data_IF_591185708640
#
_entry.id   IF_591185708640
#
_cell.length_a   1.000
_cell.length_b   1.000
_cell.length_c   1.000
_cell.angle_alpha   90.00
_cell.angle_beta   90.00
_cell.angle_gamma   90.00
#
_symmetry.space_group_name_H-M   'P 1'
#
loop_
_entity.id
_entity.type
_entity.pdbx_description
1 polymer ?
#
# COMPACT_ATOMS: atom_id res chain seq x y z
N UNK A 1 17.08 -10.55 -10.74
CA UNK A 1 17.11 -9.08 -9.89
C UNK A 1 16.09 -8.74 -9.40
N UNK A 2 16.39 -8.25 -8.13
CA UNK A 2 15.47 -7.30 -7.09
C UNK A 2 15.50 -5.72 -7.36
N UNK A 3 14.19 -5.19 -7.63
CA UNK A 3 14.00 -3.79 -8.02
C UNK A 3 13.55 -3.47 -7.16
N UNK A 4 14.39 -2.52 -5.81
CA UNK A 4 13.79 -2.21 -5.00
C UNK A 4 12.99 -0.51 -5.64
N UNK A 5 11.97 -0.61 -5.46
CA UNK A 5 11.31 1.09 -5.99
C UNK A 5 11.30 1.56 -4.56
N UNK A 6 11.78 2.56 -4.47
CA UNK A 6 11.54 3.82 -3.54
C UNK A 6 10.65 4.81 -4.10
N UNK A 7 9.01 5.20 -3.36
CA UNK A 7 8.71 6.26 -3.64
C UNK A 7 8.74 7.35 -2.56
N UNK A 8 9.11 8.29 -3.25
CA UNK A 8 8.88 9.51 -2.28
C UNK A 8 7.49 9.91 -2.68
N UNK A 9 6.54 9.30 -1.57
CA UNK A 9 5.46 9.89 -1.02
C UNK A 9 6.11 11.02 0.38
N UNK A 10 5.62 12.18 -0.08
CA UNK A 10 5.38 13.00 0.64
C UNK A 10 6.60 13.13 2.34
N UNK A 11 7.86 13.04 1.89
CA UNK A 11 9.06 13.01 2.97
C UNK A 11 9.31 12.25 3.66
N UNK A 12 7.84 11.16 3.80
CA UNK A 12 8.27 9.90 4.75
C UNK A 12 9.18 8.44 4.28
N UNK A 13 10.25 8.42 3.95
CA UNK A 13 10.94 7.01 3.67
C UNK A 13 10.65 6.09 4.22
N UNK A 14 9.49 5.90 3.83
CA UNK A 14 8.77 4.32 3.92
C UNK A 14 9.19 2.87 3.09
N UNK A 15 10.11 2.37 3.28
CA UNK A 15 10.56 1.33 2.56
C UNK A 15 9.31 0.28 2.32
N UNK A 16 8.67 0.64 1.01
CA UNK A 16 7.92 -0.23 -0.14
C UNK A 16 8.05 -1.24 -0.03
N UNK A 17 7.61 -2.28 0.20
CA UNK A 17 8.22 -3.66 -0.88
C UNK A 17 7.42 -3.77 -2.10
N UNK A 18 6.24 -3.75 -2.00
CA UNK A 18 5.11 -3.60 -3.17
C UNK A 18 4.51 -1.99 -3.25
N UNK A 19 3.86 -2.15 -4.55
CA UNK A 19 3.08 -0.71 -4.71
C UNK A 19 1.87 -1.83 -5.71
N UNK A 20 0.39 -1.24 -5.29
CA UNK A 20 -0.37 -1.84 -6.15
C UNK A 20 -1.52 -0.61 -6.23
N UNK A 21 -2.15 -0.48 -7.41
CA UNK A 21 -3.52 0.45 -7.90
C UNK A 21 -4.82 -0.09 -7.61
N UNK A 22 -5.75 0.21 -7.32
CA UNK A 22 -6.67 -0.30 -7.30
C UNK A 22 -7.76 1.31 -7.63
N UNK A 23 -9.38 1.03 -7.66
CA UNK A 23 -10.22 1.56 -7.86
C UNK A 23 -10.50 2.02 -6.65
N UNK A 24 -10.78 3.66 -6.78
CA UNK A 24 -11.31 4.61 -5.74
C UNK A 24 -11.90 3.82 -5.15
N UNK A 25 -11.77 3.29 -3.87
CA UNK A 25 -12.61 3.06 -2.77
C UNK A 25 -12.23 3.88 -0.90
N UNK A 26 -13.32 4.22 -0.49
CA UNK A 26 -13.34 5.13 0.66
C UNK A 26 -13.54 4.13 1.57
N UNK A 27 -13.95 3.19 1.42
CA UNK A 27 -13.24 1.65 2.31
C UNK A 27 -11.92 1.44 3.09
N UNK A 28 -11.13 1.70 2.16
CA UNK A 28 -9.82 1.25 2.10
C UNK A 28 -9.00 2.23 3.06
N UNK A 29 -8.44 1.52 4.09
CA UNK A 29 -7.79 2.22 4.95
C UNK A 29 -6.47 1.65 5.29
N UNK A 30 -5.71 1.66 6.06
CA UNK A 30 -4.05 1.13 6.64
C UNK A 30 -4.39 0.28 7.78
N UNK A 31 -5.92 0.28 7.76
CA UNK A 31 -5.97 -0.94 9.11
C UNK A 31 -6.22 -2.47 8.61
N UNK A 32 -6.46 -2.12 6.82
CA UNK A 32 -6.56 -2.89 6.36
C UNK A 32 -5.46 -4.04 6.01
N UNK A 33 -5.64 -5.31 5.91
CA UNK A 33 -4.40 -6.17 4.75
C UNK A 33 -4.80 -6.77 3.90
N UNK A 34 -3.36 -6.25 2.78
CA UNK A 34 -3.75 -6.87 1.44
C UNK A 34 -3.76 -8.31 1.37
N UNK A 35 -4.06 -8.84 0.64
CA UNK A 35 -3.68 -10.60 0.41
C UNK A 35 -3.03 -10.54 -1.02
N UNK A 36 -2.06 -10.65 -1.36
CA UNK A 36 -1.78 -10.97 -2.61
C UNK A 36 -0.74 -12.33 -2.69
N UNK A 37 -1.43 -12.95 -3.71
CA UNK A 37 -0.82 -14.78 -3.83
C UNK A 37 -0.43 -15.56 -2.71
N UNK A 38 -1.78 -14.91 -1.64
CA UNK A 38 -1.79 -15.71 -0.43
C UNK A 38 -0.61 -15.05 0.42
N UNK A 39 -0.09 -14.01 0.12
CA UNK A 39 0.81 -12.97 1.32
C UNK A 39 -0.01 -12.36 2.05
N UNK A 40 0.51 -11.81 2.85
CA UNK A 40 -0.31 -10.75 3.50
C UNK A 40 1.00 -9.46 3.70
N UNK A 41 0.09 -8.40 3.40
CA UNK A 41 0.97 -7.45 3.53
C UNK A 41 0.00 -6.38 4.52
N UNK A 42 0.91 -5.32 4.99
CA UNK A 42 -0.03 -4.00 5.36
C UNK A 42 -0.07 -3.07 4.91
N UNK A 43 -0.74 -2.22 4.41
CA UNK A 43 -1.05 -0.74 3.86
C UNK A 43 -0.77 -0.10 4.86
N UNK A 44 1.06 0.93 4.00
CA UNK A 44 1.83 1.89 5.24
C UNK A 44 1.38 3.14 4.50
N UNK A 45 0.60 3.88 3.47
CA UNK A 45 0.97 4.75 2.94
C UNK A 45 -0.56 4.36 1.87
N UNK A 46 -1.59 5.43 1.28
CA UNK A 46 -2.33 5.37 0.50
C UNK A 46 -2.39 6.63 0.03
N UNK A 47 -2.20 6.91 -1.42
CA UNK A 47 -2.41 7.84 -2.42
C UNK A 47 -3.81 8.06 -2.82
N UNK A 48 -4.75 8.77 -2.77
CA UNK A 48 -5.79 8.35 -2.76
C UNK A 48 -6.34 10.06 -4.29
N UNK A 49 -7.40 9.61 -5.45
CA UNK A 49 -7.56 10.96 -5.57
C UNK A 49 -9.29 10.95 -5.63
N UNK A 50 -9.94 12.11 -5.27
CA UNK A 50 -11.31 11.81 -4.66
C UNK A 50 -12.66 11.85 -6.10
N UNK A 51 -12.01 11.77 -7.25
CA UNK A 51 -12.55 11.87 -8.97
C UNK A 51 -13.36 10.90 -8.73
N UNK A 52 -14.63 10.57 -9.52
CA UNK A 52 -15.59 9.77 -9.90
C UNK A 52 -15.03 8.57 -10.23
N UNK A 53 -13.95 8.91 -10.54
CA UNK A 53 -13.08 7.59 -11.67
C UNK A 53 -12.14 7.09 -11.22
N UNK A 54 -11.46 8.15 -10.54
CA UNK A 54 -9.84 7.89 -9.75
C UNK A 54 -9.40 6.46 -9.06
N UNK A 55 -8.38 6.57 -8.90
CA UNK A 55 -7.50 5.22 -9.01
C UNK A 55 -6.81 5.53 -7.28
N UNK A 56 -6.92 4.63 -6.33
CA UNK A 56 -5.72 4.61 -5.30
C UNK A 56 -4.36 4.02 -5.66
N UNK A 57 -3.46 4.41 -5.04
CA UNK A 57 -2.17 4.12 -4.97
C UNK A 57 -2.05 3.61 -3.80
N UNK A 58 -1.90 1.82 -3.91
CA UNK A 58 -1.31 1.33 -2.01
C UNK A 58 0.25 1.02 -2.00
N UNK A 59 1.15 1.79 -1.00
CA UNK A 59 1.92 1.04 -0.49
C UNK A 59 1.93 -0.37 0.42
N UNK A 60 2.57 -0.86 -0.01
CA UNK A 60 2.56 -2.15 1.01
C UNK A 60 4.09 -2.87 1.37
N UNK A 61 4.08 -3.72 2.74
CA UNK A 61 4.80 -3.90 2.99
C UNK A 61 4.53 -5.36 3.88
N UNK A 62 5.51 -6.28 4.03
CA UNK A 62 5.01 -7.59 4.45
C UNK A 62 4.53 -7.50 5.79
N UNK A 63 3.39 -8.32 6.54
CA UNK A 63 2.73 -8.38 7.34
C UNK A 63 3.46 -9.62 8.04
N UNK A 64 4.63 -8.62 9.00
CA UNK A 64 4.96 -9.79 9.91
C UNK A 64 4.51 -9.96 11.28
N UNK A 65 3.28 -10.06 11.59
CA UNK A 65 2.12 -10.03 12.46
C UNK A 65 2.46 -8.99 13.48
N UNK A 66 1.70 -9.20 14.29
CA UNK A 66 2.33 -8.20 15.99
C UNK A 66 3.49 -8.90 16.43
N UNK A 67 4.45 -8.13 17.37
CA UNK A 67 5.36 -8.55 17.60
C UNK A 67 5.01 -7.99 18.90
N UNK A 68 4.23 -9.39 19.73
CA UNK A 68 3.63 -9.15 21.58
C UNK A 68 4.90 -9.10 22.01
#
# INVERSE_FOLDING_TARGET
MTVNQSVNVTGRLVEAERMIVIRHNKQVNDQLLANLDGKLYTIISINSDDDLNAFDVLALKNYRGIKV
#
